data_IF_118573317646
#
_entry.id   IF_118573317646
#
_cell.length_a   1.000
_cell.length_b   1.000
_cell.length_c   1.000
_cell.angle_alpha   90.00
_cell.angle_beta   90.00
_cell.angle_gamma   90.00
#
_symmetry.space_group_name_H-M   'P 1'
#
loop_
_entity.id
_entity.type
_entity.pdbx_description
1 polymer ?
#
# COMPACT_ATOMS: atom_id res chain seq x y z
N UNK A 1 29.68 -38.44 8.43
CA UNK A 1 28.82 -37.06 8.43
C UNK A 1 29.14 -36.39 9.52
N UNK A 2 29.77 -36.16 10.01
CA UNK A 2 29.92 -35.19 11.07
C UNK A 2 31.36 -34.52 10.81
N UNK A 3 31.24 -33.86 10.54
CA UNK A 3 32.35 -32.39 9.76
C UNK A 3 31.91 -30.94 9.47
N UNK A 4 30.92 -30.44 9.11
CA UNK A 4 29.99 -29.73 8.43
C UNK A 4 29.13 -28.69 8.94
N UNK A 5 29.14 -28.96 10.39
CA UNK A 5 27.89 -28.06 10.86
C UNK A 5 28.96 -27.16 12.04
N UNK A 6 29.87 -27.08 11.98
CA UNK A 6 31.38 -26.52 12.76
C UNK A 6 31.43 -24.98 12.56
N UNK A 7 31.37 -24.31 11.52
CA UNK A 7 31.68 -22.99 11.04
C UNK A 7 30.14 -22.15 10.28
N UNK A 8 29.30 -22.14 11.41
CA UNK A 8 28.77 -20.82 10.72
C UNK A 8 28.85 -20.28 11.33
N UNK A 9 29.75 -18.95 11.54
CA UNK A 9 30.27 -17.99 12.23
C UNK A 9 28.83 -16.84 11.82
N UNK A 10 27.64 -17.29 12.82
CA UNK A 10 26.78 -16.54 12.98
C UNK A 10 26.96 -15.03 13.48
N UNK A 11 26.52 -13.59 13.37
CA UNK A 11 26.90 -12.74 13.49
C UNK A 11 26.38 -12.40 15.24
N UNK A 12 27.24 -12.09 15.90
CA UNK A 12 26.87 -12.26 17.23
C UNK A 12 25.50 -11.26 18.35
N UNK A 13 24.25 -12.09 18.12
CA UNK A 13 22.73 -11.17 18.68
C UNK A 13 23.27 -10.06 19.22
N UNK A 14 23.06 -9.05 19.79
CA UNK A 14 23.41 -8.29 20.56
C UNK A 14 22.13 -8.21 21.21
N UNK A 15 21.72 -8.57 22.35
CA UNK A 15 20.69 -7.94 23.61
C UNK A 15 20.79 -6.79 24.26
N UNK A 16 20.28 -5.87 24.13
CA UNK A 16 20.24 -4.64 24.75
C UNK A 16 19.18 -4.79 26.08
N UNK A 17 19.70 -4.66 27.15
CA UNK A 17 18.63 -4.83 28.25
C UNK A 17 18.64 -3.04 29.07
N UNK A 18 17.14 -3.12 28.45
CA UNK A 18 17.03 -1.22 28.87
C UNK A 18 16.28 -0.97 30.53
N UNK A 19 17.13 -0.76 31.62
CA UNK A 19 16.55 -0.62 32.45
C UNK A 19 15.85 1.01 33.01
N UNK A 20 14.27 0.86 32.19
CA UNK A 20 12.94 1.64 32.05
C UNK A 20 13.01 1.98 33.81
N UNK A 21 13.11 3.42 34.32
CA UNK A 21 12.60 4.26 35.66
C UNK A 21 11.06 4.05 35.11
N UNK A 22 10.63 4.28 36.74
CA UNK A 22 8.94 4.25 37.23
C UNK A 22 8.23 4.55 35.59
N UNK A 23 7.70 3.44 35.45
CA UNK A 23 6.09 3.44 34.36
C UNK A 23 6.12 4.23 33.37
N UNK A 24 6.80 4.67 32.24
CA UNK A 24 6.98 5.40 31.16
C UNK A 24 5.46 5.26 30.55
N UNK A 25 4.24 5.15 30.52
CA UNK A 25 2.93 4.80 30.16
C UNK A 25 3.09 4.91 28.95
N UNK A 26 4.05 6.03 28.40
CA UNK A 26 3.62 6.68 26.79
C UNK A 26 5.00 5.58 26.02
N UNK A 27 5.66 5.00 26.44
CA UNK A 27 6.68 4.08 25.81
C UNK A 27 6.14 2.98 26.02
N UNK A 28 5.49 2.40 26.90
CA UNK A 28 4.22 1.37 26.92
C UNK A 28 3.46 1.26 25.91
N UNK A 29 2.40 2.35 25.55
CA UNK A 29 1.77 2.77 24.48
C UNK A 29 2.44 2.72 22.84
N UNK A 30 3.37 2.94 22.89
CA UNK A 30 4.34 3.18 21.76
C UNK A 30 4.84 1.44 21.39
N UNK A 31 5.47 1.20 22.50
CA UNK A 31 5.67 -0.09 22.71
C UNK A 31 4.27 -1.67 21.97
N UNK A 32 3.32 -0.91 22.52
CA UNK A 32 2.05 -2.28 22.25
C UNK A 32 1.65 -1.47 21.26
N UNK A 33 1.60 -0.62 20.12
CA UNK A 33 1.25 0.41 19.20
C UNK A 33 1.94 -0.79 17.86
N UNK A 34 3.44 -0.98 18.49
CA UNK A 34 4.40 -1.41 17.06
C UNK A 34 4.24 -2.65 16.86
N UNK A 35 3.74 -3.32 18.08
CA UNK A 35 2.86 -4.94 17.76
C UNK A 35 1.99 -5.57 17.37
N UNK A 36 1.16 -4.30 17.67
CA UNK A 36 -0.04 -4.34 17.34
C UNK A 36 -0.13 -3.57 15.71
N UNK A 37 -1.59 -4.05 15.03
CA UNK A 37 -2.36 -3.39 13.79
C UNK A 37 -3.06 -2.14 14.16
N UNK A 38 -1.35 -1.16 14.31
CA UNK A 38 -2.17 0.27 14.75
C UNK A 38 -1.95 1.11 13.65
N UNK A 39 -2.32 2.32 13.34
CA UNK A 39 -1.71 3.57 12.74
C UNK A 39 -0.38 3.97 12.74
N UNK A 40 -0.18 3.94 14.27
CA UNK A 40 0.94 4.60 14.63
C UNK A 40 2.46 3.90 14.32
N UNK A 41 2.37 2.12 14.05
CA UNK A 41 2.77 1.37 13.49
C UNK A 41 3.51 1.82 11.65
N UNK A 42 1.80 1.89 10.93
CA UNK A 42 2.24 2.08 9.87
C UNK A 42 2.69 3.22 9.77
N UNK A 43 2.78 4.91 10.38
CA UNK A 43 3.40 5.71 10.17
C UNK A 43 4.79 5.63 10.66
N UNK A 44 5.19 5.37 11.73
CA UNK A 44 6.17 5.12 12.20
C UNK A 44 7.39 3.93 10.99
N UNK A 45 6.60 3.14 10.13
CA UNK A 45 7.19 2.45 9.48
C UNK A 45 7.67 3.19 7.83
N UNK A 46 6.42 3.97 7.77
CA UNK A 46 7.00 4.93 6.27
C UNK A 46 6.92 6.12 6.34
N UNK A 47 7.66 6.49 7.91
CA UNK A 47 8.46 8.08 8.22
C UNK A 47 9.67 7.25 8.41
N UNK A 48 10.66 6.44 7.78
CA UNK A 48 11.86 5.48 7.37
C UNK A 48 12.32 6.44 6.01
N UNK A 49 10.60 6.13 5.18
CA UNK A 49 11.55 6.92 3.50
C UNK A 49 12.46 8.10 3.95
N UNK A 50 11.81 8.98 4.72
CA UNK A 50 12.07 10.25 5.16
C UNK A 50 13.73 9.64 5.57
N UNK A 51 13.70 9.15 6.20
CA UNK A 51 15.42 8.91 6.80
C UNK A 51 16.37 7.69 5.66
N UNK A 52 15.52 7.05 5.20
CA UNK A 52 16.31 6.28 3.68
C UNK A 52 16.95 7.87 2.76
N UNK A 53 16.34 8.32 2.60
CA UNK A 53 16.08 9.49 1.48
C UNK A 53 17.42 10.62 1.97
N UNK A 54 17.19 10.97 3.65
CA UNK A 54 18.54 11.31 3.87
C UNK A 54 19.79 10.62 3.67
N UNK A 55 19.82 9.23 4.41
CA UNK A 55 21.17 8.38 3.84
C UNK A 55 21.55 8.32 2.40
N UNK A 56 20.33 8.19 1.59
CA UNK A 56 21.16 8.16 0.20
C UNK A 56 21.54 9.68 -0.28
N UNK A 57 20.88 10.46 -0.18
CA UNK A 57 21.19 11.77 -0.42
C UNK A 57 22.99 12.09 0.08
N UNK A 58 22.64 11.89 1.49
CA UNK A 58 24.66 11.57 1.93
C UNK A 58 25.33 10.82 1.30
N UNK A 59 25.16 9.47 1.13
CA UNK A 59 25.33 8.74 0.71
C UNK A 59 26.44 8.81 -1.21
N UNK A 60 25.34 9.76 -1.88
CA UNK A 60 25.40 10.10 -3.33
C UNK A 60 26.27 11.21 -3.69
N UNK A 61 26.26 12.51 -2.36
CA UNK A 61 26.74 13.42 -2.36
C UNK A 61 27.48 13.64 -1.41
N UNK A 62 28.90 13.57 -1.36
CA UNK A 62 30.37 13.06 -0.17
C UNK A 62 30.53 14.53 -0.13
N UNK A 63 30.45 15.39 -1.38
CA UNK A 63 30.59 16.75 -1.49
C UNK A 63 30.30 17.32 0.20
N UNK A 64 28.62 17.53 -0.26
CA UNK A 64 27.84 18.24 0.69
C UNK A 64 28.55 17.93 2.33
N UNK A 65 28.78 16.65 2.29
CA UNK A 65 29.16 16.83 3.83
C UNK A 65 30.58 17.32 4.07
N UNK A 66 31.21 17.40 3.05
CA UNK A 66 32.78 17.91 3.07
C UNK A 66 32.53 19.97 3.60
N UNK A 67 31.37 20.04 2.40
CA UNK A 67 30.84 21.44 2.75
C UNK A 67 30.58 22.64 3.58
N UNK A 68 30.14 21.37 4.36
CA UNK A 68 29.24 21.48 6.22
C UNK A 68 30.27 21.44 7.04
N UNK A 69 31.95 20.95 6.45
CA UNK A 69 32.77 21.28 7.63
C UNK A 69 32.65 20.89 9.25
N UNK A 70 32.09 19.59 9.53
CA UNK A 70 31.28 19.47 10.75
C UNK A 70 30.55 20.56 11.48
N UNK A 71 29.86 21.00 10.83
CA UNK A 71 28.69 21.69 10.89
C UNK A 71 27.50 20.40 11.10
N UNK A 72 27.06 19.39 11.91
CA UNK A 72 26.55 18.85 12.28
C UNK A 72 24.77 19.62 11.67
N UNK A 73 24.59 20.56 12.69
CA UNK A 73 22.82 21.24 12.12
C UNK A 73 22.89 21.82 10.73
N UNK A 74 23.60 22.14 10.56
CA UNK A 74 23.29 23.30 9.12
C UNK A 74 23.46 21.96 8.35
N UNK A 75 23.92 20.17 8.16
CA UNK A 75 24.23 19.59 7.19
C UNK A 75 22.27 18.80 7.43
N UNK A 76 22.03 18.42 8.70
CA UNK A 76 20.52 17.77 9.03
C UNK A 76 19.35 18.57 8.09
N UNK A 77 19.66 20.05 8.40
CA UNK A 77 18.57 20.84 7.71
C UNK A 77 18.71 21.10 6.15
N UNK A 78 19.81 20.75 5.79
CA UNK A 78 19.25 20.73 3.99
C UNK A 78 19.01 19.16 4.06
N UNK A 79 19.95 18.05 4.65
CA UNK A 79 18.84 16.70 4.77
C UNK A 79 17.37 16.53 4.83
N UNK A 80 16.89 17.28 5.55
CA UNK A 80 15.72 17.55 6.00
C UNK A 80 14.96 18.34 4.56
N UNK A 81 15.26 19.29 4.25
CA UNK A 81 15.02 19.82 3.11
C UNK A 81 15.04 19.57 1.94
N UNK A 82 15.68 18.40 1.08
CA UNK A 82 15.88 17.54 0.48
C UNK A 82 14.58 16.37 0.47
N UNK A 83 14.52 15.74 2.05
CA UNK A 83 13.80 14.59 2.62
C UNK A 83 12.08 15.44 2.40
N UNK A 84 11.97 16.52 2.44
CA UNK A 84 10.58 16.73 2.59
C UNK A 84 10.20 17.20 1.18
N UNK A 85 11.42 17.49 0.17
CA UNK A 85 10.95 17.65 -1.01
C UNK A 85 10.07 16.51 -1.91
N UNK A 86 11.33 14.98 -1.86
CA UNK A 86 11.08 14.30 -2.57
C UNK A 86 10.00 13.26 -1.81
N UNK A 87 9.44 13.52 -0.34
CA UNK A 87 8.57 12.15 0.53
C UNK A 87 7.57 13.51 0.91
N UNK A 88 6.23 13.07 0.78
CA UNK A 88 5.63 13.27 1.23
C UNK A 88 3.92 12.21 2.08
N UNK A 89 4.06 12.27 2.97
CA UNK A 89 3.10 10.80 3.61
C UNK A 89 1.79 11.82 4.03
N UNK A 90 0.88 11.13 3.37
CA UNK A 90 -0.52 11.72 3.73
C UNK A 90 -1.46 10.47 4.20
N UNK A 91 -2.32 10.90 5.22
CA UNK A 91 -2.96 9.99 5.94
C UNK A 91 -4.58 10.76 5.74
N UNK A 92 -5.34 9.88 4.80
CA UNK A 92 -6.91 10.20 5.35
C UNK A 92 -7.46 9.67 5.97
N UNK A 93 -8.08 10.76 6.85
CA UNK A 93 -8.78 10.02 8.36
C UNK A 93 -10.00 11.32 8.34
N UNK A 94 -10.85 10.80 7.48
CA UNK A 94 -12.59 11.50 7.20
C UNK A 94 -12.80 11.90 8.79
N UNK A 95 -12.66 11.28 9.54
CA UNK A 95 -13.33 11.36 11.02
C UNK A 95 -13.28 12.19 11.78
N UNK A 96 -11.85 12.88 11.67
CA UNK A 96 -10.68 13.56 12.44
C UNK A 96 -11.87 14.50 13.10
N UNK A 97 -12.82 15.34 12.45
CA UNK A 97 -13.34 16.22 12.65
C UNK A 97 -14.44 15.79 14.33
N UNK A 98 -14.71 14.23 13.91
CA UNK A 98 -15.63 14.19 14.98
C UNK A 98 -14.98 13.49 16.16
N UNK A 99 -13.56 13.46 16.41
CA UNK A 99 -13.01 12.38 17.51
C UNK A 99 -13.29 13.11 19.03
N UNK A 100 -13.49 11.81 19.36
CA UNK A 100 -13.46 12.25 20.96
C UNK A 100 -12.53 12.49 21.34
N UNK A 101 -12.19 13.42 22.91
CA UNK A 101 -10.84 14.15 23.27
C UNK A 101 -10.07 13.25 23.29
N UNK A 102 -9.99 11.93 23.67
CA UNK A 102 -8.80 11.32 24.23
C UNK A 102 -7.90 11.01 22.18
N UNK A 103 -9.39 10.31 21.45
CA UNK A 103 -8.54 10.34 20.44
C UNK A 103 -8.12 11.74 19.25
N UNK A 104 -8.37 12.98 19.96
CA UNK A 104 -7.88 14.53 19.60
C UNK A 104 -6.34 14.44 20.21
N UNK A 105 -6.57 13.95 20.89
CA UNK A 105 -4.61 13.79 22.27
C UNK A 105 -3.87 12.99 21.35
N UNK A 106 -4.51 12.05 20.78
CA UNK A 106 -3.90 10.74 20.08
C UNK A 106 -3.00 11.35 18.73
N UNK A 107 -4.27 11.91 18.09
CA UNK A 107 -4.23 12.42 16.85
C UNK A 107 -2.90 13.78 16.89
N UNK A 108 -3.09 14.36 17.96
CA UNK A 108 -1.98 15.57 18.34
C UNK A 108 -0.62 15.24 18.49
N UNK A 109 -0.45 14.02 19.28
CA UNK A 109 0.69 13.05 19.86
C UNK A 109 1.53 12.51 18.79
N UNK A 110 0.67 12.14 17.31
CA UNK A 110 1.28 11.60 16.11
C UNK A 110 1.84 13.41 15.71
N UNK A 111 0.99 14.33 15.17
CA UNK A 111 1.34 15.24 14.66
C UNK A 111 2.82 15.82 15.36
N UNK A 112 3.09 15.77 16.61
CA UNK A 112 4.07 16.06 17.18
C UNK A 112 5.92 15.33 17.38
N UNK A 113 5.16 13.51 17.23
CA UNK A 113 6.04 12.79 17.20
C UNK A 113 6.24 12.96 15.96
N UNK A 114 5.94 12.69 14.26
CA UNK A 114 6.08 13.28 13.13
C UNK A 114 5.27 14.23 12.96
N UNK A 115 6.23 15.96 12.84
CA UNK A 115 5.62 16.95 12.13
C UNK A 115 5.26 16.75 10.78
N UNK A 116 6.05 16.09 10.04
CA UNK A 116 6.19 16.30 8.29
C UNK A 116 5.05 15.73 8.06
N UNK A 117 3.80 14.69 8.68
CA UNK A 117 2.79 14.01 8.20
C UNK A 117 1.57 14.97 8.08
N UNK A 118 1.32 15.02 6.73
CA UNK A 118 -0.07 15.14 6.37
C UNK A 118 -1.21 14.77 6.60
N UNK A 119 -2.36 15.55 7.06
CA UNK A 119 -3.55 14.77 7.46
C UNK A 119 -4.49 15.15 6.76
N UNK A 120 -5.27 14.80 6.21
CA UNK A 120 -6.24 15.24 5.35
C UNK A 120 -7.82 14.56 5.94
N UNK A 121 -8.63 15.60 6.06
CA UNK A 121 -9.61 15.46 6.73
C UNK A 121 -10.88 15.94 6.14
N UNK A 122 -12.01 15.31 6.36
CA UNK A 122 -13.56 16.42 6.17
C UNK A 122 -14.15 17.16 7.62
N UNK A 123 -14.11 18.88 7.05
CA UNK A 123 -14.74 19.47 7.71
C UNK A 123 -15.72 19.81 7.35
N UNK A 124 -16.81 20.10 8.15
CA UNK A 124 -18.34 20.10 7.90
C UNK A 124 -18.86 21.49 8.82
N UNK A 125 -19.22 22.55 7.48
CA UNK A 125 -19.83 23.72 8.01
C UNK A 125 -21.97 23.73 7.96
N UNK A 126 -22.16 24.32 8.85
CA UNK A 126 -23.93 24.03 8.94
C UNK A 126 -24.57 24.89 7.58
N UNK A 127 -25.20 24.29 6.51
CA UNK A 127 -26.02 25.37 5.53
C UNK A 127 -25.94 26.52 6.08
N UNK A 128 -26.10 27.19 5.12
CA UNK A 128 -26.51 28.44 5.33
C UNK A 128 -27.52 28.94 4.69
N UNK A 129 -28.68 28.07 4.38
CA UNK A 129 -30.27 28.04 4.34
C UNK A 129 -30.56 26.73 5.24
N UNK A 130 -31.37 27.43 5.92
CA UNK A 130 -32.34 26.27 7.03
C UNK A 130 -32.88 25.39 6.03
N UNK A 131 -32.77 23.90 6.47
CA UNK A 131 -33.31 22.97 5.68
C UNK A 131 -32.31 22.44 4.19
N UNK A 132 -31.23 22.99 4.18
CA UNK A 132 -30.18 22.51 3.34
C UNK A 132 -29.52 22.02 3.62
N UNK A 133 -28.55 21.01 2.68
CA UNK A 133 -27.07 20.55 3.13
C UNK A 133 -25.71 20.37 3.52
N UNK A 134 -25.47 20.11 4.56
CA UNK A 134 -24.02 20.63 5.15
C UNK A 134 -23.35 20.90 3.98
N UNK A 135 -22.17 22.18 4.13
CA UNK A 135 -21.40 21.90 3.30
C UNK A 135 -20.01 21.24 3.54
N UNK A 136 -19.36 20.65 2.58
CA UNK A 136 -18.73 19.63 3.05
C UNK A 136 -17.07 20.28 2.60
N UNK A 137 -16.28 20.05 3.45
CA UNK A 137 -14.48 20.68 2.64
C UNK A 137 -13.67 19.41 3.20
N UNK A 138 -12.88 19.97 2.12
CA UNK A 138 -11.62 18.66 2.16
C UNK A 138 -10.28 19.58 3.14
N UNK A 139 -10.08 18.86 4.14
CA UNK A 139 -9.29 20.06 4.87
C UNK A 139 -8.12 19.24 5.01
N UNK A 140 -7.08 20.05 4.92
CA UNK A 140 -5.41 19.28 5.02
C UNK A 140 -4.80 20.16 6.42
N UNK A 141 -4.45 19.35 7.26
CA UNK A 141 -3.09 20.05 8.21
C UNK A 141 -1.96 19.20 8.13
N UNK A 142 -1.18 19.84 9.16
CA UNK A 142 0.60 19.13 9.72
C UNK A 142 0.70 19.29 10.72
N UNK A 143 1.93 19.02 11.39
CA UNK A 143 2.20 18.97 12.56
C UNK A 143 3.01 21.05 12.52
N UNK A 144 3.03 21.54 11.85
CA UNK A 144 3.54 22.70 11.50
C UNK A 144 2.81 23.59 11.56
N UNK A 145 1.41 23.31 11.55
CA UNK A 145 0.11 24.10 11.65
C UNK A 145 -0.26 25.04 13.13
N UNK A 146 -0.43 26.50 12.96
CA UNK A 146 -0.89 27.00 13.87
C UNK A 146 -1.70 26.28 14.91
N UNK A 147 -1.71 26.16 16.09
CA UNK A 147 -2.89 25.84 17.02
C UNK A 147 -4.01 27.01 17.48
N UNK A 148 -5.17 26.76 17.02
CA UNK A 148 -6.16 27.84 17.23
C UNK A 148 -6.32 27.64 18.56
N UNK A 149 -7.62 29.17 19.19
CA UNK A 149 -8.03 28.84 20.34
C UNK A 149 -8.60 27.72 20.73
N UNK A 150 -9.54 27.01 19.58
CA UNK A 150 -10.44 26.36 20.28
C UNK A 150 -10.02 24.51 20.01
N UNK A 151 -8.20 24.76 20.23
CA UNK A 151 -7.30 23.70 20.65
C UNK A 151 -7.01 22.99 18.76
N UNK A 152 -7.85 23.07 18.39
CA UNK A 152 -7.52 23.07 16.32
C UNK A 152 -6.74 23.68 16.05
N UNK A 153 -5.74 22.44 14.80
CA UNK A 153 -5.14 23.33 14.03
C UNK A 153 -5.67 24.00 12.66
N UNK A 154 -5.29 24.92 12.20
CA UNK A 154 -5.58 25.60 11.32
C UNK A 154 -5.03 25.12 9.72
N UNK A 155 -6.12 24.79 9.24
CA UNK A 155 -5.98 23.90 7.88
C UNK A 155 -5.08 24.51 7.07
N UNK A 156 -4.34 24.17 6.31
CA UNK A 156 -3.41 24.51 5.35
C UNK A 156 -4.20 24.81 4.15
N UNK A 157 -4.87 24.01 3.31
CA UNK A 157 -5.59 23.89 2.59
C UNK A 157 -7.02 23.61 3.27
N UNK A 158 -8.16 24.58 2.47
CA UNK A 158 -9.69 23.99 2.68
C UNK A 158 -10.39 23.97 1.64
N UNK A 159 -10.81 23.20 0.91
CA UNK A 159 -11.10 23.16 -0.18
C UNK A 159 -12.53 22.75 0.03
N UNK A 160 -13.65 23.49 -0.82
CA UNK A 160 -15.20 23.15 -0.90
C UNK A 160 -15.32 22.01 -1.70
N UNK A 161 -16.18 21.09 -1.42
CA UNK A 161 -16.40 19.60 -1.90
C UNK A 161 -17.59 19.98 -2.59
N UNK A 162 -18.04 19.28 -3.91
CA UNK A 162 -19.28 19.80 -4.61
C UNK A 162 -20.78 18.69 -4.27
N UNK A 163 -20.53 18.12 -3.39
CA UNK A 163 -21.07 16.65 -2.37
C UNK A 163 -20.64 16.07 -1.01
N UNK A 164 -21.30 15.20 -0.60
CA UNK A 164 -20.62 14.08 0.15
C UNK A 164 -19.80 13.06 -0.21
N UNK A 165 -18.66 13.25 -0.39
CA UNK A 165 -17.45 12.61 -0.78
C UNK A 165 -17.51 10.84 -0.36
N UNK A 166 -18.47 10.82 0.23
CA UNK A 166 -18.55 9.28 1.12
C UNK A 166 -19.46 8.60 0.24
N UNK A 167 -18.86 7.95 -0.39
CA UNK A 167 -19.82 7.38 -1.55
C UNK A 167 -19.54 5.63 -1.49
N UNK A 168 -18.58 4.85 -1.39
CA UNK A 168 -18.52 3.85 -0.91
C UNK A 168 -18.57 3.13 0.13
N UNK A 169 -17.40 2.11 0.40
CA UNK A 169 -17.28 1.34 1.97
C UNK A 169 -15.89 2.25 2.69
N UNK A 170 -15.58 2.83 1.82
CA UNK A 170 -14.86 4.13 2.84
C UNK A 170 -13.57 4.10 1.95
N UNK A 171 -12.35 3.02 1.68
CA UNK A 171 -11.46 2.85 1.50
C UNK A 171 -10.89 3.66 0.16
N UNK A 172 -11.97 3.44 -0.92
CA UNK A 172 -11.78 4.37 -2.42
C UNK A 172 -12.15 5.28 -1.49
N UNK A 173 -13.19 6.06 -0.81
CA UNK A 173 -13.59 7.36 -1.09
C UNK A 173 -12.54 8.33 -0.05
N UNK A 174 -11.70 7.45 0.79
CA UNK A 174 -10.40 7.78 1.89
C UNK A 174 -9.42 8.35 0.18
N UNK A 175 -9.19 7.46 -0.32
CA UNK A 175 -7.55 7.82 -1.13
C UNK A 175 -8.35 8.66 -2.15
N UNK A 176 -9.68 8.76 -3.02
CA UNK A 176 -10.08 9.51 -3.41
C UNK A 176 -9.61 11.16 -3.04
N UNK A 177 -10.23 10.96 -1.61
CA UNK A 177 -10.39 11.99 -0.74
C UNK A 177 -8.91 12.51 -0.41
N UNK A 178 -7.42 11.98 -0.26
CA UNK A 178 -6.22 12.43 -0.12
C UNK A 178 -5.89 12.87 -1.27
N UNK A 179 -6.56 12.47 -2.50
CA UNK A 179 -5.79 12.37 -3.75
C UNK A 179 -5.83 13.97 -4.04
N UNK A 180 -6.88 14.89 -3.49
CA UNK A 180 -7.05 16.48 -3.96
C UNK A 180 -5.82 16.88 -3.08
N UNK A 181 -4.74 16.15 -2.33
CA UNK A 181 -3.70 17.01 -2.00
C UNK A 181 -2.22 16.06 -2.33
N UNK A 182 -2.43 15.22 -3.16
CA UNK A 182 -0.90 14.54 -3.54
C UNK A 182 -0.49 15.58 -4.23
N UNK A 183 1.47 15.28 -3.97
CA UNK A 183 2.41 15.91 -4.39
C UNK A 183 3.05 15.36 -4.74
N UNK A 184 3.46 14.94 -6.18
CA UNK A 184 4.75 13.92 -6.53
C UNK A 184 3.86 13.56 -7.73
N UNK A 185 5.18 12.66 -8.61
CA UNK A 185 5.01 12.20 -10.14
C UNK A 185 4.11 10.97 -9.30
N UNK A 186 4.80 9.93 -8.24
CA UNK A 186 4.35 8.63 -8.35
C UNK A 186 4.03 8.52 -7.04
N UNK A 187 2.74 7.69 -6.06
CA UNK A 187 1.90 7.64 -5.47
C UNK A 187 1.97 5.89 -4.90
N UNK A 188 2.92 6.07 -3.63
CA UNK A 188 2.45 4.70 -3.51
C UNK A 188 1.28 4.62 -2.27
N UNK A 189 0.15 3.37 -2.67
CA UNK A 189 -0.79 3.46 -2.02
C UNK A 189 -0.78 2.40 -0.66
N UNK A 190 -1.27 2.09 0.27
CA UNK A 190 -0.71 1.41 1.59
C UNK A 190 -2.06 1.38 2.37
N UNK A 191 -2.07 0.29 2.95
CA UNK A 191 -3.31 0.23 3.98
C UNK A 191 -2.85 0.51 5.26
N UNK A 192 -3.67 0.79 6.38
CA UNK A 192 -3.56 1.37 7.79
C UNK A 192 -2.80 0.15 8.96
N UNK A 193 -2.48 -1.07 8.13
CA UNK A 193 -2.05 -1.94 9.04
C UNK A 193 -0.67 -2.61 8.11
N UNK A 194 -0.15 -1.85 7.27
CA UNK A 194 1.13 -1.94 7.03
C UNK A 194 2.31 -1.69 8.18
N UNK A 195 3.57 -1.65 7.47
CA UNK A 195 4.65 -1.80 7.41
C UNK A 195 5.50 -1.56 7.03
N UNK A 196 6.62 -0.35 7.10
CA UNK A 196 8.01 -0.83 5.98
C UNK A 196 9.22 -0.29 6.40
N UNK A 197 9.88 -1.28 6.45
CA UNK A 197 11.17 -1.43 7.47
C UNK A 197 12.37 -0.44 6.26
N UNK A 198 13.21 0.24 7.27
CA UNK A 198 14.46 1.13 6.79
C UNK A 198 15.13 0.47 5.66
N UNK A 199 15.47 -0.95 5.31
CA UNK A 199 16.48 -1.56 4.38
C UNK A 199 15.10 -1.34 3.35
N UNK A 200 14.22 -1.86 3.32
CA UNK A 200 13.66 -2.00 1.93
C UNK A 200 13.53 -0.16 1.67
N UNK A 201 13.03 0.60 2.72
CA UNK A 201 13.08 2.37 1.98
C UNK A 201 14.16 2.62 1.12
N UNK A 202 15.84 2.16 1.62
CA UNK A 202 16.44 2.57 0.69
C UNK A 202 16.09 1.99 -0.98
N UNK A 203 15.66 0.90 -1.09
CA UNK A 203 15.05 0.54 -2.64
C UNK A 203 14.31 1.11 -2.92
N UNK A 204 14.12 2.38 -2.65
CA UNK A 204 12.94 3.26 -3.19
C UNK A 204 13.67 3.90 -4.56
N UNK A 205 14.66 3.68 -4.68
CA UNK A 205 15.46 4.25 -6.17
C UNK A 205 15.24 2.96 -6.94
N UNK A 206 15.47 1.92 -6.43
CA UNK A 206 15.28 0.75 -7.90
C UNK A 206 13.77 0.79 -8.30
N UNK A 207 13.00 0.47 -7.19
CA UNK A 207 11.64 0.46 -7.83
C UNK A 207 11.08 2.04 -8.71
N UNK A 208 11.47 3.12 -8.64
CA UNK A 208 10.94 4.16 -8.87
C UNK A 208 11.57 3.64 -10.28
N UNK A 209 12.97 3.49 -10.73
CA UNK A 209 13.39 3.37 -11.83
C UNK A 209 12.94 2.21 -12.63
N UNK A 210 11.92 1.42 -12.40
CA UNK A 210 11.31 0.58 -12.94
C UNK A 210 9.87 0.97 -13.82
N UNK A 211 9.73 2.10 -13.60
CA UNK A 211 9.11 3.21 -14.40
C UNK A 211 9.27 3.26 -15.63
N UNK A 212 10.71 3.04 -15.71
CA UNK A 212 11.49 3.28 -17.42
C UNK A 212 11.53 4.62 -17.89
N UNK A 213 11.10 6.13 -17.00
CA UNK A 213 10.91 7.13 -17.43
C UNK A 213 12.52 7.51 -17.32
N UNK A 214 13.65 6.96 -16.46
CA UNK A 214 14.87 7.25 -16.04
C UNK A 214 15.68 7.37 -17.69
N UNK A 215 16.17 8.17 -18.51
CA UNK A 215 16.70 8.23 -19.67
C UNK A 215 18.04 7.57 -19.50
N UNK A 216 18.33 6.75 -18.50
CA UNK A 216 20.38 5.96 -18.10
C UNK A 216 19.63 4.75 -18.97
N UNK A 217 20.72 4.85 -19.55
CA UNK A 217 20.98 3.24 -20.04
C UNK A 217 20.87 2.47 -19.32
N UNK A 218 20.12 1.53 -19.05
CA UNK A 218 20.79 0.06 -18.31
C UNK A 218 21.42 -0.76 -18.79
N UNK A 219 23.32 -0.22 -18.23
CA UNK A 219 24.24 -1.06 -18.36
C UNK A 219 24.15 -2.31 -18.00
N UNK A 220 24.44 -3.22 -18.22
CA UNK A 220 24.07 -4.63 -17.39
C UNK A 220 25.55 -5.13 -16.88
N UNK A 221 26.10 -4.67 -15.61
CA UNK A 221 27.13 -4.99 -15.51
C UNK A 221 28.13 -6.55 -15.17
N UNK A 222 26.61 -7.52 -15.37
CA UNK A 222 27.45 -8.64 -15.87
C UNK A 222 27.82 -9.52 -16.98
N UNK A 223 27.51 -8.04 -17.81
CA UNK A 223 27.26 -8.73 -19.61
C UNK A 223 27.59 -7.64 -20.49
N UNK A 224 28.54 -7.22 -20.06
CA UNK A 224 29.54 -5.79 -21.39
C UNK A 224 29.05 -6.10 -22.62
N UNK A 225 27.78 -4.87 -23.34
CA UNK A 225 27.64 -5.08 -24.86
C UNK A 225 26.10 -5.34 -24.86
N UNK A 226 25.50 -5.93 -23.83
CA UNK A 226 23.78 -6.27 -24.00
C UNK A 226 23.55 -4.50 -24.11
N UNK A 227 23.12 -4.54 -25.40
CA UNK A 227 22.27 -3.09 -25.29
C UNK A 227 21.13 -3.15 -25.06
N UNK A 228 19.61 -2.50 -24.32
CA UNK A 228 18.48 -3.37 -24.45
C UNK A 228 18.45 -2.57 -25.50
N UNK A 229 17.18 -3.57 -26.08
CA UNK A 229 16.86 -3.18 -27.49
C UNK A 229 16.33 -1.73 -27.79
N UNK A 230 16.26 -0.96 -28.40
CA UNK A 230 15.72 0.37 -28.27
C UNK A 230 13.75 0.75 -27.96
N UNK A 231 13.60 1.28 -27.18
CA UNK A 231 12.60 0.71 -26.10
C UNK A 231 11.66 2.33 -26.93
N UNK A 232 12.16 2.01 -27.91
CA UNK A 232 11.24 3.41 -28.90
C UNK A 232 9.81 3.45 -28.96
N UNK A 233 8.78 2.71 -28.47
CA UNK A 233 7.97 1.89 -28.68
C UNK A 233 7.19 1.40 -27.37
N UNK A 234 7.72 1.43 -26.22
CA UNK A 234 7.20 0.81 -25.02
C UNK A 234 6.14 1.65 -24.76
N UNK A 235 4.84 1.37 -24.49
CA UNK A 235 3.94 1.64 -23.59
C UNK A 235 4.03 1.65 -22.31
N UNK A 236 3.51 2.69 -21.61
CA UNK A 236 4.00 3.53 -20.28
C UNK A 236 3.80 2.57 -19.24
N UNK A 237 5.14 2.66 -18.08
CA UNK A 237 4.36 1.74 -17.20
C UNK A 237 3.46 2.51 -16.07
N UNK A 238 2.49 1.97 -15.93
CA UNK A 238 1.68 2.69 -15.22
C UNK A 238 1.34 2.45 -13.42
N UNK A 239 1.60 0.59 -13.36
CA UNK A 239 1.57 0.22 -11.97
C UNK A 239 3.19 -0.49 -11.43
N UNK A 240 3.80 -0.37 -10.70
CA UNK A 240 4.71 -1.24 -10.32
C UNK A 240 3.98 -1.95 -8.94
N UNK A 241 3.86 -2.93 -8.99
CA UNK A 241 3.35 -3.71 -7.66
C UNK A 241 4.70 -4.38 -6.84
N UNK A 242 4.25 -4.15 -5.90
CA UNK A 242 5.46 -4.97 -4.65
C UNK A 242 4.66 -6.12 -4.16
N UNK A 243 5.77 -6.72 -2.96
CA UNK A 243 5.01 -7.95 -2.25
C UNK A 243 4.80 -7.86 -0.89
N UNK A 244 4.14 -8.09 -0.04
CA UNK A 244 3.74 -8.20 1.02
C UNK A 244 4.64 -9.56 1.85
N UNK A 245 4.86 -9.21 3.08
CA UNK A 245 5.35 -9.98 3.89
C UNK A 245 4.02 -9.68 5.22
N UNK A 246 3.67 -11.14 5.50
CA UNK A 246 2.61 -10.50 6.80
C UNK A 246 3.24 -11.48 8.25
N UNK A 247 3.74 -10.24 8.54
CA UNK A 247 4.68 -10.46 9.78
C UNK A 247 3.81 -11.06 11.23
N UNK A 248 2.42 -11.26 10.82
CA UNK A 248 1.60 -12.15 11.87
C UNK A 248 1.70 -13.74 11.83
N UNK A 249 2.36 -13.94 10.98
CA UNK A 249 2.60 -15.20 10.70
C UNK A 249 2.63 -16.25 11.38
N UNK A 250 3.74 -15.62 12.76
CA UNK A 250 3.78 -16.48 14.19
C UNK A 250 3.24 -16.58 15.20
N UNK A 251 1.61 -15.92 15.13
CA UNK A 251 0.86 -16.24 15.58
C UNK A 251 -0.35 -17.18 16.23
N UNK A 252 -0.10 -18.39 14.85
CA UNK A 252 -0.75 -19.77 15.11
C UNK A 252 -0.95 -20.50 13.92
N UNK A 253 -1.57 -21.48 13.64
CA UNK A 253 -1.82 -22.06 12.40
C UNK A 253 -2.67 -21.47 11.38
N UNK A 254 -3.46 -20.63 11.85
CA UNK A 254 -4.31 -19.59 11.11
C UNK A 254 -3.52 -18.78 10.19
N UNK A 255 -2.64 -17.98 11.17
CA UNK A 255 -1.68 -17.41 10.89
C UNK A 255 -0.63 -17.54 9.08
N UNK A 256 -0.14 -19.05 9.54
CA UNK A 256 0.68 -19.60 8.72
C UNK A 256 -0.20 -20.21 7.29
N UNK A 257 -0.94 -20.83 7.50
CA UNK A 257 -1.72 -20.71 6.37
C UNK A 257 -1.95 -19.45 5.74
N UNK A 258 -2.73 -18.35 6.33
CA UNK A 258 -3.08 -17.28 5.39
C UNK A 258 -1.81 -16.26 5.11
N UNK A 259 -1.10 -16.19 5.50
CA UNK A 259 0.59 -16.02 5.37
C UNK A 259 1.19 -16.76 3.86
N UNK A 260 1.18 -17.71 3.82
CA UNK A 260 1.52 -18.79 3.05
C UNK A 260 0.91 -18.81 1.90
N UNK A 261 -0.90 -18.26 1.96
CA UNK A 261 -1.59 -18.17 0.36
C UNK A 261 -0.85 -16.50 -0.12
N UNK A 262 -0.83 -15.41 1.09
CA UNK A 262 -0.32 -14.28 0.32
C UNK A 262 1.33 -14.29 -0.11
N UNK A 263 2.02 -14.76 0.45
CA UNK A 263 3.69 -15.13 -0.02
C UNK A 263 3.57 -15.67 -1.31
N UNK A 264 2.44 -16.77 -1.77
CA UNK A 264 2.08 -17.81 -3.05
C UNK A 264 1.87 -16.73 -4.10
N UNK A 265 0.59 -15.90 -3.42
CA UNK A 265 0.24 -14.79 -4.61
C UNK A 265 1.14 -13.55 -4.88
N UNK A 266 2.02 -13.04 -3.66
CA UNK A 266 2.34 -12.27 -3.99
C UNK A 266 4.03 -12.20 -4.71
N UNK A 267 4.27 -13.41 -4.78
CA UNK A 267 5.81 -13.95 -5.47
C UNK A 267 5.24 -14.63 -6.91
N UNK A 268 4.73 -15.93 -6.67
CA UNK A 268 4.94 -16.67 -8.16
C UNK A 268 3.64 -16.43 -8.97
N UNK A 269 2.75 -16.65 -8.26
CA UNK A 269 1.66 -16.37 -9.19
C UNK A 269 1.80 -14.18 -9.65
N UNK A 270 1.82 -13.42 -8.95
CA UNK A 270 2.06 -12.13 -9.35
C UNK A 270 3.27 -11.82 -10.44
N UNK A 271 4.30 -12.80 -10.34
CA UNK A 271 5.48 -12.74 -11.22
C UNK A 271 5.40 -13.26 -12.76
N UNK A 272 4.18 -14.31 -12.77
CA UNK A 272 4.07 -15.35 -13.75
C UNK A 272 2.74 -14.02 -14.78
N UNK A 273 2.01 -13.70 -13.57
CA UNK A 273 0.94 -12.85 -14.59
C UNK A 273 1.15 -11.44 -14.71
N UNK A 274 2.78 -11.08 -14.05
CA UNK A 274 3.21 -9.56 -15.20
C UNK A 274 4.33 -10.39 -15.96
N UNK A 275 4.56 -11.16 -16.17
CA UNK A 275 5.20 -11.21 -17.08
C UNK A 275 4.61 -11.32 -19.02
N UNK A 276 3.07 -12.33 -18.22
CA UNK A 276 2.20 -12.53 -19.37
C UNK A 276 1.17 -11.14 -19.90
N UNK A 277 1.69 -9.94 -18.67
CA UNK A 277 0.65 -9.18 -19.16
C UNK A 277 -1.11 -9.15 -18.33
N UNK A 278 -1.05 -10.86 -17.47
CA UNK A 278 -2.55 -10.63 -17.07
C UNK A 278 -2.48 -10.11 -15.38
N UNK A 279 -1.81 -9.37 -14.65
CA UNK A 279 -1.68 -8.72 -13.63
C UNK A 279 -2.11 -7.14 -13.78
N UNK A 280 -2.66 -7.39 -12.47
CA UNK A 280 -3.42 -6.12 -12.43
C UNK A 280 -3.21 -5.12 -10.63
N UNK A 281 -3.70 -4.13 -10.11
CA UNK A 281 -3.37 -3.66 -9.37
C UNK A 281 -4.43 -4.52 -8.03
N UNK A 282 -3.84 -4.85 -6.91
CA UNK A 282 -4.29 -5.09 -5.79
C UNK A 282 -4.39 -4.68 -4.80
N UNK A 283 -4.41 -2.54 -4.84
CA UNK A 283 -4.47 -2.22 -3.95
C UNK A 283 -3.24 -1.64 -3.23
N UNK A 284 -2.21 -2.48 -2.87
CA UNK A 284 -1.31 -2.10 -1.67
C UNK A 284 -0.15 -3.32 -1.75
N UNK A 285 1.51 -2.89 -1.49
CA UNK A 285 1.66 -1.73 -1.74
C UNK A 285 2.39 -1.08 -2.69
N UNK A 286 1.54 -1.56 -4.01
CA UNK A 286 2.05 -1.23 -5.46
C UNK A 286 1.96 0.34 -5.87
N UNK A 287 3.17 0.72 -6.33
CA UNK A 287 3.80 2.29 -6.83
C UNK A 287 2.99 2.62 -8.05
N UNK A 288 2.42 3.84 -8.40
CA UNK A 288 1.47 4.32 -9.01
C UNK A 288 1.85 5.67 -10.20
N UNK A 289 2.25 5.90 -11.01
CA UNK A 289 2.51 6.95 -12.04
C UNK A 289 1.13 7.62 -12.01
N UNK A 290 1.10 8.56 -10.85
CA UNK A 290 0.20 10.01 -10.63
C UNK A 290 -0.11 10.05 -11.66
N UNK A 291 0.77 10.71 -12.23
CA UNK A 291 0.21 11.83 -13.58
C UNK A 291 -0.71 10.94 -14.83
N UNK A 292 -0.14 9.53 -14.88
CA UNK A 292 -1.09 8.48 -16.19
C UNK A 292 -2.12 8.13 -15.26
N UNK A 293 -2.47 7.87 -14.30
CA UNK A 293 -3.58 7.53 -13.15
C UNK A 293 -4.52 8.30 -13.29
N UNK A 294 -4.33 9.74 -12.96
CA UNK A 294 -4.94 11.01 -12.26
C UNK A 294 -5.92 11.67 -13.53
N UNK A 295 -5.41 11.38 -14.68
CA UNK A 295 -5.89 11.94 -16.00
C UNK A 295 -6.59 10.87 -16.95
N UNK A 296 -7.01 9.89 -16.17
CA UNK A 296 -7.55 8.23 -16.74
C UNK A 296 -8.70 7.48 -15.96
N UNK A 297 -9.30 8.51 -14.95
CA UNK A 297 -10.09 7.46 -13.72
C UNK A 297 -9.43 7.50 -12.13
N UNK A 298 -8.50 8.13 -12.53
CA UNK A 298 -7.82 8.09 -10.54
C UNK A 298 -7.11 6.36 -10.13
N UNK A 299 -7.26 6.82 -8.98
CA UNK A 299 -6.63 5.02 -8.60
C UNK A 299 -7.59 4.42 -7.74
N UNK A 300 -8.86 4.87 -7.26
CA UNK A 300 -9.59 4.06 -6.66
C UNK A 300 -11.12 4.34 -7.50
N UNK A 301 -12.10 3.18 -8.10
CA UNK A 301 -13.33 3.17 -8.12
C UNK A 301 -14.14 3.52 -7.12
N UNK A 302 -14.68 4.61 -6.36
CA UNK A 302 -15.58 4.42 -5.28
C UNK A 302 -17.43 4.20 -5.75
N UNK A 303 -18.04 3.59 -5.47
CA UNK A 303 -19.38 3.51 -5.76
C UNK A 303 -20.33 3.01 -4.67
N UNK A 304 -21.68 3.74 -4.41
CA UNK A 304 -22.30 2.88 -3.65
C UNK A 304 -22.80 1.26 -3.61
N UNK A 305 -22.34 0.35 -2.37
CA UNK A 305 -22.61 -1.00 -2.86
C UNK A 305 -22.36 -1.96 -3.82
N UNK A 306 -21.60 -1.18 -4.44
CA UNK A 306 -20.82 -2.10 -5.56
C UNK A 306 -19.31 -1.73 -5.49
N UNK A 307 -18.50 -2.19 -6.73
CA UNK A 307 -17.21 -2.09 -7.02
C UNK A 307 -16.22 -2.67 -5.12
N UNK A 308 -16.54 -3.69 -4.23
CA UNK A 308 -16.01 -4.14 -3.57
C UNK A 308 -14.32 -4.08 -3.61
N UNK A 309 -14.19 -4.53 -5.11
CA UNK A 309 -12.59 -4.71 -4.88
C UNK A 309 -12.79 -3.58 -6.14
N UNK A 310 -12.21 -1.99 -5.59
CA UNK A 310 -11.84 -0.33 -5.98
C UNK A 310 -10.47 -0.49 -6.67
N UNK A 311 -9.59 -1.19 -6.30
CA UNK A 311 -8.33 -1.26 -6.61
C UNK A 311 -8.09 -1.98 -8.29
N UNK A 312 -8.70 -2.84 -7.61
CA UNK A 312 -8.36 -3.77 -9.15
C UNK A 312 -9.53 -2.95 -10.66
N UNK A 313 -10.14 -2.51 -10.29
CA UNK A 313 -10.77 -1.41 -11.18
C UNK A 313 -9.73 -0.43 -12.02
N UNK A 314 -9.06 -0.08 -11.27
CA UNK A 314 -7.86 0.76 -11.47
C UNK A 314 -6.82 0.39 -12.57
N UNK A 315 -6.77 -0.82 -12.01
CA UNK A 315 -5.33 -1.96 -12.56
C UNK A 315 -5.88 -2.26 -13.68
N UNK A 316 -7.34 -2.35 -14.07
CA UNK A 316 -8.11 -2.72 -15.67
C UNK A 316 -8.08 -1.73 -16.06
N UNK A 317 -8.36 -0.25 -15.94
CA UNK A 317 -8.78 1.12 -16.64
C UNK A 317 -7.01 1.31 -17.14
N UNK A 318 -6.06 1.04 -16.23
CA UNK A 318 -4.69 1.29 -16.36
C UNK A 318 -3.89 -0.01 -17.96
N UNK A 319 -4.76 -0.72 -17.95
CA UNK A 319 -4.43 -1.95 -19.07
C UNK A 319 -5.48 -1.48 -20.57
N UNK A 320 -6.47 -0.74 -20.24
CA UNK A 320 -7.33 -0.67 -21.38
C UNK A 320 -6.65 0.89 -22.38
N UNK A 321 -6.59 1.42 -21.19
CA UNK A 321 -6.02 2.66 -21.85
C UNK A 321 -3.99 2.87 -22.21
N UNK A 322 -4.03 1.36 -22.48
CA UNK A 322 -2.64 1.36 -22.90
C UNK A 322 -1.34 1.50 -22.03
N UNK A 323 -1.65 1.44 -20.83
CA UNK A 323 -0.76 1.33 -19.43
C UNK A 323 0.05 -0.07 -19.43
N UNK A 324 0.94 -0.27 -19.19
CA UNK A 324 1.78 -1.34 -18.13
C UNK A 324 1.82 -1.57 -17.05
N UNK A 325 1.51 -2.85 -16.20
CA UNK A 325 1.43 -3.21 -15.09
C UNK A 325 2.90 -4.33 -15.01
N UNK A 326 3.94 -3.97 -13.98
CA UNK A 326 5.14 -4.47 -13.44
C UNK A 326 5.22 -4.90 -12.05
N UNK A 327 5.51 -5.99 -11.75
CA UNK A 327 5.81 -6.39 -10.39
C UNK A 327 7.47 -6.75 -10.18
N UNK A 328 8.06 -6.18 -8.91
CA UNK A 328 9.12 -5.82 -8.46
C UNK A 328 9.22 -7.20 -7.08
N UNK A 329 9.83 -8.01 -6.97
CA UNK A 329 10.04 -8.58 -5.81
C UNK A 329 11.38 -8.30 -4.79
N UNK A 330 12.13 -7.56 -5.03
CA UNK A 330 13.09 -7.46 -4.39
C UNK A 330 13.09 -6.46 -2.98
N UNK A 331 11.59 -5.43 -3.17
CA UNK A 331 11.09 -4.82 -2.79
C UNK A 331 9.61 -5.40 -1.81
N UNK A 332 9.78 -5.05 -0.51
CA UNK A 332 8.40 -6.08 0.46
C UNK A 332 8.27 -4.97 1.40
N UNK A 333 6.70 -4.88 2.16
CA UNK A 333 5.97 -4.24 2.57
C UNK A 333 5.15 -5.35 4.07
N UNK A 334 5.98 -4.96 5.20
CA UNK A 334 5.22 -6.04 6.44
C UNK A 334 3.41 -5.43 6.13
N UNK A 335 2.55 -6.40 6.32
CA UNK A 335 1.52 -6.63 6.59
C UNK A 335 0.86 -6.99 7.75
N UNK A 336 -0.06 -6.72 8.37
CA UNK A 336 -0.59 -7.25 9.58
C UNK A 336 -1.89 -7.61 9.23
N UNK A 337 -2.29 -9.38 9.77
CA UNK A 337 -3.48 -9.96 9.28
C UNK A 337 -4.19 -10.16 10.65
N UNK A 338 -5.59 -9.86 10.32
CA UNK A 338 -6.45 -10.84 11.69
C UNK A 338 -6.49 -12.12 11.25
N UNK A 339 -5.95 -12.84 12.09
CA UNK A 339 -6.11 -14.29 12.06
C UNK A 339 -7.58 -15.17 12.72
N UNK A 340 -8.21 -14.84 13.18
CA UNK A 340 -9.96 -15.04 13.22
C UNK A 340 -10.27 -15.97 11.90
N UNK A 341 -11.13 -17.16 12.50
CA UNK A 341 -11.79 -17.64 11.11
C UNK A 341 -12.72 -16.55 11.05
N UNK A 342 -13.88 -15.70 11.29
CA UNK A 342 -14.54 -15.51 11.01
C UNK A 342 -14.04 -13.87 10.32
N UNK A 343 -13.39 -13.23 10.18
CA UNK A 343 -12.17 -12.58 9.69
C UNK A 343 -11.88 -12.72 8.57
N UNK A 344 -10.77 -14.01 8.53
CA UNK A 344 -10.87 -14.94 7.16
C UNK A 344 -12.25 -14.98 6.29
N UNK A 345 -13.14 -15.10 6.59
CA UNK A 345 -14.10 -15.44 5.53
C UNK A 345 -14.31 -14.21 5.23
N UNK A 346 -14.66 -13.28 6.26
CA UNK A 346 -15.57 -12.09 5.37
C UNK A 346 -14.60 -11.78 4.44
N UNK A 347 -13.01 -11.84 4.52
CA UNK A 347 -12.26 -11.36 3.91
C UNK A 347 -12.29 -12.15 2.56
N UNK A 348 -12.21 -13.23 2.22
CA UNK A 348 -12.35 -14.00 1.55
C UNK A 348 -14.24 -13.86 0.61
N UNK A 349 -14.68 -13.96 1.31
CA UNK A 349 -16.44 -13.50 0.85
C UNK A 349 -16.14 -11.59 -0.22
N UNK A 350 -15.57 -11.10 0.86
CA UNK A 350 -15.01 -9.62 0.04
C UNK A 350 -14.35 -9.97 -1.59
N UNK A 351 -13.87 -10.58 -1.48
CA UNK A 351 -12.95 -11.08 -2.80
C UNK A 351 -13.61 -11.25 -3.55
N UNK A 352 -14.77 -12.99 -3.10
CA UNK A 352 -15.31 -13.48 -4.11
C UNK A 352 -16.68 -12.62 -5.03
N UNK A 353 -17.34 -11.73 -3.92
CA UNK A 353 -18.45 -11.42 -4.18
C UNK A 353 -17.72 -10.02 -5.75
N UNK A 354 -16.76 -9.05 -4.87
CA UNK A 354 -16.03 -8.02 -5.67
C UNK A 354 -15.36 -8.66 -7.26
N UNK A 355 -15.19 -9.93 -7.34
CA UNK A 355 -14.62 -10.75 -8.86
C UNK A 355 -16.14 -10.88 -9.12
N UNK A 356 -17.32 -11.40 -8.51
CA UNK A 356 -18.19 -11.43 -9.28
C UNK A 356 -19.04 -10.13 -10.62
N UNK A 357 -18.84 -8.80 -9.03
CA UNK A 357 -18.84 -7.64 -9.57
C UNK A 357 -18.07 -7.34 -11.18
N UNK A 358 -16.93 -7.84 -10.76
CA UNK A 358 -16.10 -7.47 -12.20
C UNK A 358 -16.32 -8.40 -13.31
N UNK A 359 -16.84 -9.56 -13.21
CA UNK A 359 -17.60 -10.23 -14.54
C UNK A 359 -18.97 -9.54 -15.30
N UNK A 360 -19.25 -8.89 -14.39
CA UNK A 360 -20.60 -7.87 -14.86
C UNK A 360 -19.71 -6.56 -15.19
N UNK A 361 -18.84 -5.98 -15.26
CA UNK A 361 -18.08 -4.56 -15.85
C UNK A 361 -17.94 -4.39 -16.99
N UNK A 362 -18.04 -3.39 -17.33
CA UNK A 362 -18.20 -2.85 -18.31
C UNK A 362 -16.02 -3.03 -18.69
N UNK A 363 -15.45 -2.50 -17.82
CA UNK A 363 -14.33 -2.99 -18.27
C UNK A 363 -13.64 -4.50 -18.34
N UNK A 364 -14.60 -5.57 -17.98
CA UNK A 364 -13.87 -6.44 -18.12
C UNK A 364 -14.85 -6.74 -19.60
N UNK A 365 -15.83 -6.30 -20.00
CA UNK A 365 -16.03 -6.65 -21.53
C UNK A 365 -15.15 -6.46 -22.20
N UNK A 366 -14.80 -5.06 -21.98
CA UNK A 366 -13.96 -4.38 -22.95
C UNK A 366 -12.40 -5.40 -23.19
N UNK A 367 -11.88 -5.86 -22.16
CA UNK A 367 -10.87 -6.53 -21.58
C UNK A 367 -10.51 -7.95 -22.21
N UNK A 368 -11.97 -8.57 -22.13
CA UNK A 368 -12.79 -10.06 -23.29
C UNK A 368 -12.85 -10.09 -24.65
N UNK A 369 -13.01 -8.70 -24.92
CA UNK A 369 -13.21 -8.28 -26.44
C UNK A 369 -11.79 -7.92 -26.74
N UNK A 370 -10.84 -7.32 -26.17
CA UNK A 370 -9.74 -6.88 -26.99
C UNK A 370 -8.35 -7.43 -26.38
N UNK A 371 -8.13 -8.03 -25.77
CA UNK A 371 -7.03 -9.17 -25.92
C UNK A 371 -7.16 -10.25 -26.75
N UNK A 372 -5.83 -10.60 -26.83
CA UNK A 372 -5.46 -11.87 -27.56
C UNK A 372 -5.87 -13.14 -26.81
N UNK A 373 -6.30 -14.08 -27.52
CA UNK A 373 -6.65 -15.56 -26.91
C UNK A 373 -6.19 -15.94 -25.60
N UNK A 374 -4.52 -15.77 -25.90
CA UNK A 374 -3.54 -16.33 -25.19
C UNK A 374 -3.75 -15.28 -23.57
N UNK A 375 -3.56 -14.21 -23.94
CA UNK A 375 -4.12 -13.16 -22.57
C UNK A 375 -5.01 -13.38 -22.11
N UNK A 376 -6.36 -13.27 -23.09
CA UNK A 376 -7.64 -13.64 -22.50
C UNK A 376 -7.95 -14.76 -21.57
N UNK A 377 -7.21 -15.96 -21.89
CA UNK A 377 -7.22 -17.05 -21.14
C UNK A 377 -6.17 -17.35 -19.48
N UNK A 378 -5.44 -16.28 -20.23
CA UNK A 378 -4.69 -15.88 -18.61
C UNK A 378 -5.14 -15.11 -18.06
N UNK A 379 -6.09 -13.75 -17.94
CA UNK A 379 -6.44 -13.22 -17.12
C UNK A 379 -7.95 -13.95 -16.68
N UNK A 380 -8.64 -14.35 -18.09
CA UNK A 380 -9.62 -15.20 -16.87
C UNK A 380 -9.55 -16.64 -15.59
N UNK A 381 -8.24 -17.36 -16.20
CA UNK A 381 -8.11 -17.92 -15.03
C UNK A 381 -7.49 -17.26 -13.71
N UNK A 382 -6.83 -16.32 -14.39
CA UNK A 382 -6.38 -15.65 -12.82
C UNK A 382 -7.52 -14.95 -12.25
N UNK A 383 -8.84 -14.41 -12.65
CA UNK A 383 -9.35 -13.21 -12.05
C UNK A 383 -11.09 -14.43 -11.44
N UNK A 384 -11.37 -14.50 -12.73
CA UNK A 384 -13.00 -15.29 -12.23
C UNK A 384 -12.89 -16.94 -12.36
N UNK A 385 -12.04 -16.54 -13.06
CA UNK A 385 -12.48 -18.51 -13.56
C UNK A 385 -11.12 -19.38 -12.37
N UNK A 386 -10.36 -18.62 -11.40
CA UNK A 386 -9.87 -19.02 -10.36
C UNK A 386 -10.96 -19.46 -9.42
N UNK A 387 -12.18 -18.52 -8.93
CA UNK A 387 -13.25 -18.65 -8.27
C UNK A 387 -14.14 -19.97 -8.84
N UNK A 388 -14.44 -19.54 -9.58
CA UNK A 388 -15.37 -20.40 -10.32
C UNK A 388 -15.06 -22.27 -10.65
N UNK A 389 -13.61 -22.03 -11.09
CA UNK A 389 -12.67 -23.36 -10.87
C UNK A 389 -12.46 -23.86 -9.38
N UNK A 390 -12.58 -23.39 -8.21
CA UNK A 390 -12.34 -23.76 -6.79
C UNK A 390 -13.67 -23.80 -6.49
N UNK A 391 -15.03 -23.18 -7.03
CA UNK A 391 -15.96 -23.81 -6.53
C UNK A 391 -16.64 -25.09 -7.11
N UNK A 392 -16.54 -25.58 -8.76
CA UNK A 392 -16.19 -27.00 -9.13
C UNK A 392 -15.49 -27.68 -8.25
N UNK A 393 -14.24 -27.77 -8.12
CA UNK A 393 -13.50 -28.96 -6.99
C UNK A 393 -13.89 -28.70 -5.95
N UNK A 394 -14.46 -27.89 -5.20
CA UNK A 394 -14.65 -28.10 -4.16
C UNK A 394 -16.26 -29.04 -4.10
N UNK A 395 -17.62 -28.84 -4.44
CA UNK A 395 -18.55 -29.39 -5.38
C UNK A 395 -18.00 -30.98 -5.13
N UNK A 396 -17.48 -31.59 -6.01
CA UNK A 396 -17.20 -32.32 -7.09
C UNK A 396 -16.42 -33.19 -5.48
N UNK A 397 -15.33 -32.54 -4.67
CA UNK A 397 -14.83 -33.11 -3.24
C UNK A 397 -16.05 -33.55 -2.59
N UNK A 398 -17.32 -32.65 -2.58
CA UNK A 398 -18.32 -32.86 -1.59
C UNK A 398 -19.04 -34.58 -2.05
N UNK A 399 -19.48 -34.10 -3.32
CA UNK A 399 -20.22 -35.61 -3.59
C UNK A 399 -19.14 -36.47 -4.08
N UNK A 400 -18.16 -36.24 -3.89
CA UNK A 400 -16.92 -37.78 -4.02
C UNK A 400 -17.02 -37.92 -2.47
N UNK A 401 -17.16 -37.27 -1.48
CA UNK A 401 -16.86 -37.88 0.08
C UNK A 401 -18.43 -38.18 0.53
N UNK A 402 -19.82 -37.88 -0.16
CA UNK A 402 -20.79 -38.27 0.15
C UNK A 402 -21.11 -39.68 -0.24
N UNK A 403 -20.52 -39.94 -1.68
CA UNK A 403 -20.67 -41.08 -2.21
C UNK A 403 -19.79 -41.94 -1.41
N UNK A 404 -18.88 -41.81 -1.09
CA UNK A 404 -17.96 -42.61 -0.43
C UNK A 404 -18.69 -42.91 0.97
N UNK A 405 -19.40 -41.92 1.53
CA UNK A 405 -19.63 -42.49 3.06
C UNK A 405 -21.04 -43.26 2.86
N UNK A 406 -21.82 -42.92 1.86
CA UNK A 406 -23.19 -43.89 1.64
C UNK A 406 -22.88 -45.21 1.23
N UNK A 407 -21.44 -45.40 0.05
CA UNK A 407 -21.02 -46.06 -0.36
C UNK A 407 -20.84 -47.21 1.32
N UNK A 408 -20.36 -46.92 2.13
CA UNK A 408 -19.52 -47.66 3.20
C UNK A 408 -20.73 -47.74 4.56
N UNK A 409 -21.84 -46.76 4.30
CA UNK A 409 -22.96 -47.10 5.29
C UNK A 409 -24.11 -47.99 4.57
N UNK A 410 -23.61 -48.21 3.03
CA UNK A 410 -24.51 -49.39 2.69
C UNK A 410 -23.24 -50.56 2.81
N UNK A 411 -22.18 -50.93 3.10
CA UNK A 411 -21.88 -52.53 3.12
C UNK A 411 -21.44 -52.89 4.75
#
# INVERSE_FOLDING_TARGET
>A
EDAWNSQMDDCPSIAVVLNLPRLNIRAYQNWASLRSQTIYRTISGFMNYSRAIKLLYRVENPEIVQMFGGNADGLERELEKMARRKFKFLVSMQRLAKFKPHELENAEFLLRAYPDLQIAYLDEEPPLSEGGEPRIYSALIDGHCEILDNGRRRPKFRIQLSGNPILGDGKSDNQNHALIFYRGEYIQLIDANQDNYLEECLKIRSVLAEFEELGIEPVHPYTPGLKYEDQSNNHPVAIVGAREYIFSENSGVLGDVAAGKEQTFGTLFARTLSQIGGKLHYGHPDFINATFMTTRGGVSKAQKGLHLNEDIYAGMNALLRGGRIKHCEYYQCGKGRDLGFGTILNFTTKIGAGMGEQMLSREYYYLGTQLPIDRFLTFYYAHPGFHLNNLFIQLSLQMFMLTLVNLHALA
#
